data_IF_340157608944
#
_entry.id   IF_340157608944
#
_cell.length_a   1.000
_cell.length_b   1.000
_cell.length_c   1.000
_cell.angle_alpha   90.00
_cell.angle_beta   90.00
_cell.angle_gamma   90.00
#
_symmetry.space_group_name_H-M   'P 1'
#
loop_
_entity.id
_entity.type
_entity.pdbx_description
1 polymer ?
#
# COMPACT_ATOMS: atom_id res chain seq x y z
N UNK A 1 -36.27 38.89 2.56
CA UNK A 1 -35.99 37.19 2.46
C UNK A 1 -35.20 36.46 1.03
N UNK A 2 -35.83 36.78 -0.64
CA UNK A 2 -35.04 36.39 -1.59
C UNK A 2 -33.66 36.54 -1.88
N UNK A 3 -32.78 37.64 -1.26
CA UNK A 3 -31.55 37.67 -1.00
C UNK A 3 -30.76 36.86 -0.66
N UNK A 4 -30.97 36.32 0.44
CA UNK A 4 -30.37 35.61 1.41
C UNK A 4 -30.03 34.16 1.49
N UNK A 5 -31.15 33.60 0.45
CA UNK A 5 -31.49 32.52 -0.03
C UNK A 5 -30.41 32.33 -1.40
N UNK A 6 -30.35 32.57 -2.37
CA UNK A 6 -29.27 32.90 -3.15
C UNK A 6 -28.21 33.05 -3.00
N UNK A 7 -27.74 34.33 -1.63
CA UNK A 7 -25.93 34.27 -1.13
C UNK A 7 -25.72 32.84 -0.53
N UNK A 8 -26.90 32.40 -0.30
CA UNK A 8 -26.25 30.84 0.64
C UNK A 8 -26.48 29.67 -0.20
N UNK A 9 -26.93 29.83 -1.40
CA UNK A 9 -26.62 28.56 -2.70
C UNK A 9 -25.36 28.44 -3.03
N UNK A 10 -25.02 30.22 -3.79
CA UNK A 10 -23.63 30.29 -4.06
C UNK A 10 -22.83 29.86 -3.11
N UNK A 11 -22.71 30.53 -1.63
CA UNK A 11 -21.63 30.14 -0.67
C UNK A 11 -21.60 28.59 -0.55
N UNK A 12 -22.71 28.13 -0.53
CA UNK A 12 -22.84 26.08 -0.79
C UNK A 12 -22.05 25.17 -1.81
N UNK A 13 -22.57 26.13 -3.15
CA UNK A 13 -22.07 25.68 -4.15
C UNK A 13 -20.47 25.46 -4.06
N UNK A 14 -19.89 26.93 -3.38
CA UNK A 14 -18.42 26.81 -3.48
C UNK A 14 -18.01 26.31 -3.33
N UNK A 15 -18.47 25.83 -1.71
CA UNK A 15 -18.35 24.86 -0.72
C UNK A 15 -18.21 22.86 -1.02
N UNK A 16 -19.15 23.12 -1.87
CA UNK A 16 -19.40 21.43 -2.09
C UNK A 16 -18.87 21.40 -3.13
N UNK A 17 -18.13 22.35 -4.46
CA UNK A 17 -17.03 22.09 -5.84
C UNK A 17 -15.74 21.86 -4.78
N UNK A 18 -15.42 22.78 -4.05
CA UNK A 18 -14.48 22.77 -3.16
C UNK A 18 -14.14 21.20 -2.75
N UNK A 19 -14.85 20.74 -2.27
CA UNK A 19 -15.13 19.16 -1.58
C UNK A 19 -15.16 18.40 -2.42
N UNK A 20 -15.77 18.33 -3.68
CA UNK A 20 -15.47 17.56 -4.55
C UNK A 20 -14.57 17.31 -5.44
N UNK A 21 -13.66 18.15 -5.19
CA UNK A 21 -12.44 18.47 -5.86
C UNK A 21 -11.06 18.08 -5.38
N UNK A 22 -11.33 17.57 -4.00
CA UNK A 22 -10.16 16.53 -3.23
C UNK A 22 -10.38 15.58 -4.19
N UNK A 23 -8.81 15.44 -4.76
CA UNK A 23 -8.26 13.94 -5.51
C UNK A 23 -7.67 13.08 -4.17
N UNK A 24 -8.91 12.31 -3.53
CA UNK A 24 -8.56 11.07 -2.99
C UNK A 24 -7.36 10.15 -3.67
N UNK A 25 -5.94 11.11 -3.05
CA UNK A 25 -4.96 9.89 -3.23
C UNK A 25 -5.16 8.37 -2.59
N UNK A 26 -5.44 7.12 -3.10
CA UNK A 26 -5.31 6.39 -3.07
C UNK A 26 -4.43 5.70 -2.23
N UNK A 27 -4.05 5.86 -0.28
CA UNK A 27 -2.57 5.15 0.21
C UNK A 27 -2.81 3.84 0.15
N UNK A 28 -3.03 3.59 -0.97
CA UNK A 28 -2.65 1.77 -0.82
C UNK A 28 -1.69 1.52 -1.02
N UNK A 29 -1.30 1.15 0.13
CA UNK A 29 0.44 0.49 -0.18
C UNK A 29 0.29 -0.06 -1.43
N UNK A 30 1.15 0.06 -2.35
CA UNK A 30 2.09 -0.39 -3.85
C UNK A 30 2.06 -2.16 -3.18
N UNK A 31 0.94 -3.02 -3.55
CA UNK A 31 1.66 -4.71 -3.45
C UNK A 31 2.63 -4.82 -4.30
N UNK A 32 3.84 -5.64 -3.93
CA UNK A 32 4.52 -6.02 -4.58
C UNK A 32 4.54 -7.65 -4.77
N UNK A 33 3.99 -7.99 -5.76
CA UNK A 33 4.31 -9.81 -6.07
C UNK A 33 5.69 -10.01 -5.71
N UNK A 34 6.14 -11.04 -5.45
CA UNK A 34 7.32 -11.65 -5.63
C UNK A 34 7.44 -13.38 -6.19
N UNK A 35 7.59 -13.51 -7.72
CA UNK A 35 7.69 -14.93 -7.73
C UNK A 35 8.52 -15.87 -6.71
N UNK A 36 8.72 -17.12 -6.96
CA UNK A 36 9.70 -18.00 -6.63
C UNK A 36 11.21 -17.60 -6.84
N UNK A 37 12.01 -17.06 -5.98
CA UNK A 37 13.61 -16.52 -6.73
C UNK A 37 14.17 -16.30 -5.42
N UNK A 38 15.47 -16.08 -5.53
CA UNK A 38 16.32 -15.18 -4.47
C UNK A 38 16.33 -13.06 -5.29
N UNK A 39 15.99 -12.29 -4.23
CA UNK A 39 16.09 -10.95 -4.63
C UNK A 39 16.79 -10.47 -3.55
N UNK A 40 17.73 -9.73 -4.30
CA UNK A 40 18.33 -8.29 -3.32
C UNK A 40 17.11 -7.58 -2.85
N UNK A 41 17.50 -6.08 -2.43
CA UNK A 41 16.20 -5.50 -2.15
C UNK A 41 15.86 -4.50 -2.82
N UNK A 42 17.03 -4.19 -3.94
CA UNK A 42 16.87 -3.99 -5.30
C UNK A 42 16.01 -4.48 -6.46
N UNK A 43 16.15 -6.07 -6.33
CA UNK A 43 15.62 -6.77 -7.68
C UNK A 43 14.33 -6.84 -7.24
N UNK A 44 13.53 -6.83 -5.71
CA UNK A 44 12.20 -6.85 -5.01
C UNK A 44 11.78 -5.68 -4.98
N UNK A 45 12.62 -4.47 -5.24
CA UNK A 45 12.08 -3.26 -5.01
C UNK A 45 11.29 -2.80 -3.52
N UNK A 46 11.92 -3.77 -2.80
CA UNK A 46 11.66 -3.31 -1.52
C UNK A 46 12.32 -2.16 -0.70
N UNK A 47 12.70 -1.60 0.34
CA UNK A 47 13.29 -0.30 0.99
C UNK A 47 13.87 -1.28 2.05
N UNK A 48 14.89 -0.44 2.42
CA UNK A 48 15.43 -1.40 3.96
C UNK A 48 15.11 0.07 5.04
N UNK A 49 14.71 -0.69 6.29
CA UNK A 49 13.80 -0.24 7.64
C UNK A 49 12.41 0.04 7.19
N UNK A 50 11.37 -0.47 6.58
CA UNK A 50 10.41 -0.42 6.18
C UNK A 50 9.56 -2.02 6.87
N UNK A 51 8.48 -2.10 7.47
CA UNK A 51 8.15 -3.04 7.72
C UNK A 51 6.97 -3.23 6.08
N UNK A 52 7.28 -4.58 6.38
CA UNK A 52 6.37 -5.37 5.47
C UNK A 52 5.50 -6.43 5.88
N UNK A 53 4.20 -6.32 5.46
CA UNK A 53 3.22 -7.48 5.26
C UNK A 53 3.45 -8.60 4.15
N UNK A 54 3.42 -9.69 4.26
CA UNK A 54 4.01 -11.03 3.46
C UNK A 54 2.99 -12.00 3.64
N UNK A 55 2.04 -12.62 2.52
CA UNK A 55 1.08 -13.22 2.14
C UNK A 55 2.16 -13.95 1.38
N UNK A 56 1.33 -15.69 1.38
CA UNK A 56 1.12 -16.54 0.36
C UNK A 56 0.06 -16.47 -0.85
N UNK A 57 0.11 -15.78 -2.07
CA UNK A 57 -1.03 -15.88 -2.76
C UNK A 57 -0.79 -17.23 -3.76
N UNK A 58 -0.46 -18.40 -3.68
CA UNK A 58 -0.20 -19.36 -4.31
C UNK A 58 -0.80 -20.46 -3.74
N UNK A 59 -1.38 -21.56 -4.40
CA UNK A 59 -2.24 -22.93 -3.75
C UNK A 59 -1.25 -23.36 -3.13
N UNK A 60 -0.08 -23.61 -2.57
CA UNK A 60 1.04 -24.34 -2.40
C UNK A 60 1.58 -23.55 -1.01
N UNK A 61 2.63 -24.44 -0.28
CA UNK A 61 3.39 -24.29 0.74
C UNK A 61 4.59 -23.50 0.43
N UNK A 62 5.01 -22.09 0.89
CA UNK A 62 5.69 -21.80 0.67
C UNK A 62 6.73 -21.52 1.47
N UNK A 63 7.86 -20.47 1.34
CA UNK A 63 9.00 -20.08 2.34
C UNK A 63 9.78 -19.06 2.35
N UNK A 64 9.54 -18.24 3.39
CA UNK A 64 10.64 -16.83 3.11
C UNK A 64 11.59 -17.24 4.16
N UNK A 65 13.17 -16.89 3.12
CA UNK A 65 14.34 -16.34 3.94
C UNK A 65 14.40 -14.95 3.83
N UNK A 66 14.86 -14.55 4.91
CA UNK A 66 15.81 -13.27 4.76
C UNK A 66 16.98 -13.84 5.24
N UNK A 67 17.92 -13.11 4.70
CA UNK A 67 19.61 -13.18 4.92
C UNK A 67 20.43 -11.70 4.62
N UNK A 68 21.10 -11.44 5.52
CA UNK A 68 21.78 -10.42 5.65
C UNK A 68 23.00 -10.70 4.48
N UNK A 69 23.99 -9.31 4.89
CA UNK A 69 24.98 -9.36 3.90
C UNK A 69 26.62 -10.23 4.09
N UNK A 70 26.28 -10.45 5.43
CA UNK A 70 27.06 -12.05 5.76
C UNK A 70 26.40 -13.46 6.09
N UNK A 71 25.33 -13.55 5.21
CA UNK A 71 24.90 -14.84 5.24
C UNK A 71 23.67 -15.14 6.64
N UNK A 72 23.95 -14.61 7.44
CA UNK A 72 23.20 -14.91 8.67
C UNK A 72 21.78 -14.82 8.44
N UNK A 73 21.03 -15.50 8.75
CA UNK A 73 20.00 -15.94 8.89
C UNK A 73 18.92 -14.97 9.76
N UNK A 74 18.36 -13.69 9.15
CA UNK A 74 17.71 -12.39 10.09
C UNK A 74 16.18 -13.42 10.11
N UNK A 75 15.46 -14.10 9.18
CA UNK A 75 13.89 -14.14 9.44
C UNK A 75 14.05 -15.42 8.32
N UNK A 76 13.30 -16.56 9.23
CA UNK A 76 12.28 -17.68 8.61
C UNK A 76 10.88 -17.42 8.72
N UNK A 77 9.75 -17.80 7.62
CA UNK A 77 8.51 -17.87 7.56
C UNK A 77 8.32 -19.03 6.66
N UNK A 78 7.48 -19.79 7.28
CA UNK A 78 6.80 -20.90 6.81
C UNK A 78 5.44 -20.68 6.35
N UNK A 79 4.74 -20.48 5.44
CA UNK A 79 3.15 -20.24 4.76
C UNK A 79 2.41 -21.64 4.67
N UNK A 80 1.68 -21.89 4.75
CA UNK A 80 0.30 -22.32 4.73
C UNK A 80 -0.01 -22.17 3.32
N UNK A 81 -0.56 -23.18 2.80
CA UNK A 81 -1.72 -22.93 1.43
C UNK A 81 -2.71 -21.68 1.60
N UNK A 82 -3.38 -21.01 1.05
CA UNK A 82 -4.41 -20.07 1.14
C UNK A 82 -5.42 -20.51 0.86
#
# INVERSE_FOLDING_TARGET
MVSIMKKFIVTFSIFLFLLLSINTINAFAASKTLTQGLYTLKDSGLSAGVDYNVENNSSGRAILLIVDSTQLIQELIRFEPN
#
